data_IF_296518541751
#
_entry.id   IF_296518541751
#
_cell.length_a   1.000
_cell.length_b   1.000
_cell.length_c   1.000
_cell.angle_alpha   90.00
_cell.angle_beta   90.00
_cell.angle_gamma   90.00
#
_symmetry.space_group_name_H-M   'P 1'
#
loop_
_entity.id
_entity.type
_entity.pdbx_description
1 polymer ?
#
# COMPACT_ATOMS: atom_id res chain seq x y z
N UNK A 1 -62.57 5.96 -69.37
CA UNK A 1 -61.55 4.47 -70.70
C UNK A 1 -61.01 3.20 -69.98
N UNK A 2 -61.15 2.09 -70.09
CA UNK A 2 -60.41 0.94 -70.49
C UNK A 2 -60.22 -0.02 -69.31
N UNK A 3 -60.82 -0.44 -68.82
CA UNK A 3 -60.70 -1.82 -68.98
C UNK A 3 -59.32 -2.33 -67.63
N UNK A 4 -58.99 -3.85 -66.73
CA UNK A 4 -60.32 -5.10 -67.15
C UNK A 4 -60.59 -5.93 -65.25
N UNK A 5 -61.17 -6.45 -65.30
CA UNK A 5 -61.49 -7.70 -64.02
C UNK A 5 -60.43 -8.48 -64.22
N UNK A 6 -59.96 -8.74 -62.86
CA UNK A 6 -60.39 -10.29 -62.28
C UNK A 6 -60.52 -10.41 -61.09
N UNK A 7 -61.59 -10.40 -60.65
CA UNK A 7 -62.79 -11.05 -59.41
C UNK A 7 -62.43 -12.58 -59.70
N UNK A 8 -62.73 -13.35 -58.57
CA UNK A 8 -63.79 -14.08 -57.79
C UNK A 8 -63.36 -15.41 -57.39
N UNK A 9 -64.35 -15.51 -55.49
CA UNK A 9 -64.75 -16.58 -55.44
C UNK A 9 -63.71 -17.67 -54.99
N UNK A 10 -64.14 -18.24 -53.51
CA UNK A 10 -65.28 -18.36 -52.88
C UNK A 10 -65.05 -18.07 -51.28
N UNK A 11 -65.74 -17.46 -50.31
CA UNK A 11 -67.11 -17.43 -49.66
C UNK A 11 -67.48 -18.41 -48.56
N UNK A 12 -68.40 -18.50 -47.87
CA UNK A 12 -68.58 -19.03 -46.67
C UNK A 12 -67.93 -19.43 -45.53
N UNK A 13 -68.02 -18.92 -44.72
CA UNK A 13 -69.72 -18.72 -43.60
C UNK A 13 -68.91 -18.20 -42.26
N UNK A 14 -69.75 -17.52 -41.92
CA UNK A 14 -70.24 -16.25 -40.73
C UNK A 14 -70.40 -17.34 -39.33
N UNK A 15 -70.60 -16.93 -37.79
CA UNK A 15 -70.29 -15.57 -37.28
C UNK A 15 -69.79 -15.41 -36.20
N UNK A 16 -69.35 -14.72 -35.11
CA UNK A 16 -69.27 -14.48 -33.65
C UNK A 16 -69.99 -15.36 -32.66
N UNK A 17 -69.43 -15.18 -31.55
CA UNK A 17 -69.75 -14.83 -30.20
C UNK A 17 -68.22 -14.84 -28.79
N UNK A 18 -68.71 -13.77 -28.28
CA UNK A 18 -67.98 -13.31 -27.39
C UNK A 18 -67.76 -14.29 -25.75
N UNK A 19 -67.03 -13.45 -25.27
CA UNK A 19 -66.80 -13.78 -23.78
C UNK A 19 -65.88 -15.33 -23.49
N UNK A 20 -64.98 -14.68 -22.19
CA UNK A 20 -64.89 -15.94 -21.20
C UNK A 20 -63.52 -16.08 -20.90
N UNK A 21 -62.47 -15.36 -20.45
CA UNK A 21 -61.29 -15.46 -19.70
C UNK A 21 -61.53 -17.13 -18.68
N UNK A 22 -60.15 -17.76 -18.90
CA UNK A 22 -60.02 -18.39 -17.42
C UNK A 22 -58.19 -18.28 -17.48
N UNK A 23 -57.98 -17.74 -16.61
CA UNK A 23 -56.56 -17.79 -16.29
C UNK A 23 -56.31 -19.26 -15.86
N UNK A 24 -55.60 -19.99 -16.39
CA UNK A 24 -54.63 -21.70 -16.26
C UNK A 24 -53.44 -21.75 -16.93
N UNK A 25 -52.20 -21.28 -15.73
CA UNK A 25 -51.08 -22.04 -15.61
C UNK A 25 -51.05 -22.92 -16.36
N UNK A 26 -50.28 -23.04 -17.51
CA UNK A 26 -50.12 -24.29 -17.92
C UNK A 26 -49.03 -24.41 -17.61
N UNK A 27 -48.49 -25.55 -17.04
CA UNK A 27 -47.01 -26.15 -16.82
C UNK A 27 -46.46 -27.25 -18.30
N UNK A 28 -45.73 -26.61 -18.06
CA UNK A 28 -45.14 -27.40 -19.34
C UNK A 28 -44.91 -28.70 -19.03
N UNK A 29 -45.54 -29.71 -20.46
CA UNK A 29 -45.23 -31.20 -20.41
C UNK A 29 -43.84 -31.42 -21.32
N UNK A 30 -43.75 -32.38 -20.02
CA UNK A 30 -41.94 -33.22 -20.32
C UNK A 30 -41.85 -34.14 -21.09
N UNK A 31 -41.93 -34.49 -22.65
CA UNK A 31 -42.23 -35.70 -22.81
C UNK A 31 -40.49 -36.90 -23.06
N UNK A 32 -40.38 -37.71 -23.00
CA UNK A 32 -38.73 -38.45 -23.47
C UNK A 32 -38.61 -39.00 -24.45
N UNK A 33 -38.04 -38.26 -25.52
CA UNK A 33 -37.84 -39.10 -27.00
C UNK A 33 -36.77 -39.57 -26.80
N UNK A 34 -37.45 -41.66 -27.22
CA UNK A 34 -35.98 -42.49 -27.63
C UNK A 34 -35.74 -42.50 -29.22
N UNK A 35 -34.31 -43.04 -29.25
CA UNK A 35 -34.16 -43.60 -29.72
C UNK A 35 -33.26 -42.97 -30.90
N UNK A 36 -32.07 -43.30 -31.48
CA UNK A 36 -31.52 -43.40 -32.74
C UNK A 36 -29.67 -43.40 -33.15
N UNK A 37 -29.03 -44.20 -32.73
CA UNK A 37 -27.51 -43.98 -33.19
C UNK A 37 -26.68 -42.59 -33.23
N UNK A 38 -27.00 -41.64 -32.68
CA UNK A 38 -25.67 -40.50 -32.36
C UNK A 38 -25.80 -40.19 -30.95
N UNK A 39 -24.44 -40.43 -30.40
CA UNK A 39 -24.83 -40.23 -28.95
C UNK A 39 -24.30 -38.60 -28.94
N UNK A 40 -25.83 -37.63 -28.96
CA UNK A 40 -26.38 -36.50 -28.34
C UNK A 40 -26.84 -36.71 -26.99
N UNK A 41 -26.43 -36.08 -25.87
CA UNK A 41 -26.97 -36.33 -24.65
C UNK A 41 -27.58 -34.89 -24.92
N UNK A 42 -29.10 -35.11 -24.26
CA UNK A 42 -29.89 -34.60 -24.15
C UNK A 42 -29.97 -33.99 -22.58
N UNK A 43 -29.37 -32.80 -22.67
CA UNK A 43 -28.92 -31.80 -21.16
C UNK A 43 -30.41 -31.28 -21.24
N UNK A 44 -30.82 -31.48 -20.21
CA UNK A 44 -31.89 -31.11 -19.53
C UNK A 44 -30.79 -30.07 -18.10
N UNK A 45 -31.41 -28.70 -18.68
CA UNK A 45 -31.09 -27.55 -18.01
C UNK A 45 -31.15 -27.82 -16.32
N UNK A 46 -30.58 -27.84 -15.17
CA UNK A 46 -31.10 -28.48 -13.59
C UNK A 46 -32.30 -27.74 -13.19
N UNK A 47 -32.72 -26.51 -13.55
CA UNK A 47 -33.86 -25.21 -13.65
C UNK A 47 -34.77 -25.26 -14.45
N UNK A 48 -34.67 -26.11 -15.46
CA UNK A 48 -35.60 -26.41 -16.38
C UNK A 48 -37.23 -26.71 -16.20
N UNK A 49 -38.01 -26.34 -16.57
CA UNK A 49 -39.64 -26.48 -15.98
C UNK A 49 -40.19 -28.59 -16.04
N UNK A 50 -38.70 -29.11 -16.68
CA UNK A 50 -38.83 -30.58 -16.60
C UNK A 50 -38.17 -31.42 -15.86
N UNK A 51 -37.29 -30.52 -14.71
CA UNK A 51 -36.92 -31.37 -13.53
C UNK A 51 -37.29 -31.91 -12.38
N UNK A 52 -37.12 -32.26 -11.53
CA UNK A 52 -38.36 -33.50 -10.45
C UNK A 52 -38.31 -32.28 -9.39
N UNK A 53 -36.82 -31.56 -8.97
CA UNK A 53 -36.77 -31.05 -8.14
C UNK A 53 -37.09 -29.36 -7.77
N UNK A 54 -38.68 -28.57 -7.47
CA UNK A 54 -38.73 -27.82 -7.25
C UNK A 54 -38.57 -26.77 -5.95
N UNK A 55 -37.22 -26.66 -5.72
CA UNK A 55 -36.80 -26.12 -4.71
C UNK A 55 -35.63 -25.03 -5.32
N UNK A 56 -35.14 -23.98 -5.62
CA UNK A 56 -33.97 -23.33 -6.45
C UNK A 56 -32.64 -22.97 -6.13
N UNK A 57 -31.96 -23.37 -6.03
CA UNK A 57 -30.45 -22.89 -6.07
C UNK A 57 -29.55 -23.41 -7.01
N UNK A 58 -29.47 -22.50 -7.83
CA UNK A 58 -28.37 -22.83 -9.13
C UNK A 58 -27.48 -23.83 -9.60
N UNK A 59 -27.44 -24.67 -10.18
CA UNK A 59 -26.44 -25.72 -10.18
C UNK A 59 -25.15 -25.09 -11.01
N UNK A 60 -25.53 -24.05 -11.71
CA UNK A 60 -24.34 -22.84 -11.84
C UNK A 60 -23.94 -22.25 -11.19
N UNK A 61 -24.42 -21.96 -9.50
CA UNK A 61 -24.01 -21.93 -8.21
C UNK A 61 -23.06 -22.83 -7.44
N UNK A 62 -23.40 -24.25 -7.89
CA UNK A 62 -22.61 -25.16 -7.07
C UNK A 62 -21.29 -25.35 -8.23
N UNK A 63 -21.56 -25.09 -9.56
CA UNK A 63 -20.44 -24.62 -10.93
C UNK A 63 -19.32 -23.86 -10.70
N UNK A 64 -19.63 -22.81 -10.00
CA UNK A 64 -18.99 -21.47 -10.06
C UNK A 64 -18.38 -21.69 -8.42
N UNK A 65 -19.15 -22.09 -7.64
CA UNK A 65 -18.53 -22.83 -6.29
C UNK A 65 -17.45 -24.34 -6.05
N UNK A 66 -17.47 -24.52 -7.65
CA UNK A 66 -16.52 -25.92 -7.96
C UNK A 66 -15.20 -25.11 -9.02
N UNK A 67 -15.24 -24.37 -9.72
CA UNK A 67 -14.26 -23.22 -10.32
C UNK A 67 -13.81 -22.29 -9.66
N UNK A 68 -14.26 -22.00 -8.67
CA UNK A 68 -14.22 -21.12 -7.46
C UNK A 68 -12.69 -21.40 -6.75
N UNK A 69 -13.42 -23.28 -6.78
CA UNK A 69 -11.83 -23.94 -5.99
C UNK A 69 -11.25 -24.35 -7.02
N UNK A 70 -11.28 -24.15 -8.03
CA UNK A 70 -9.62 -24.64 -9.20
C UNK A 70 -9.29 -23.17 -8.88
N UNK A 71 -9.60 -22.20 -8.92
CA UNK A 71 -8.86 -21.26 -8.66
C UNK A 71 -7.30 -21.14 -7.22
N UNK A 72 -8.10 -21.59 -6.26
CA UNK A 72 -6.94 -22.33 -5.38
C UNK A 72 -6.17 -23.43 -5.59
N UNK A 73 -6.66 -24.55 -6.76
CA UNK A 73 -5.95 -25.35 -6.88
C UNK A 73 -4.71 -25.29 -8.73
N UNK A 74 -5.00 -24.03 -9.48
CA UNK A 74 -4.18 -23.59 -9.57
C UNK A 74 -3.07 -22.76 -9.48
N UNK A 75 -3.34 -22.15 -8.25
CA UNK A 75 -2.39 -21.70 -7.32
C UNK A 75 -1.36 -22.62 -6.58
N UNK A 76 -1.89 -23.90 -6.44
CA UNK A 76 -0.93 -25.04 -6.24
C UNK A 76 -0.83 -25.30 -6.82
N UNK A 77 -1.06 -25.83 -8.05
CA UNK A 77 -0.24 -26.50 -9.68
C UNK A 77 0.70 -25.75 -10.58
N UNK A 78 1.15 -24.29 -9.68
CA UNK A 78 1.96 -23.23 -9.71
C UNK A 78 3.16 -23.32 -9.16
N UNK A 79 3.01 -24.17 -7.73
CA UNK A 79 3.63 -24.32 -6.75
C UNK A 79 4.98 -25.36 -6.95
N UNK A 80 5.12 -26.02 -8.03
CA UNK A 80 5.96 -27.51 -8.35
C UNK A 80 6.95 -27.16 -9.52
N UNK A 81 8.24 -26.70 -9.18
CA UNK A 81 9.45 -26.95 -9.84
C UNK A 81 9.76 -26.73 -11.70
N UNK A 82 10.82 -26.56 -11.96
CA UNK A 82 12.23 -26.27 -11.73
C UNK A 82 12.70 -25.46 -13.31
N UNK A 83 13.55 -24.42 -13.04
CA UNK A 83 14.78 -24.73 -14.04
C UNK A 83 14.44 -23.26 -15.57
N UNK A 84 15.06 -22.60 -14.90
CA UNK A 84 15.94 -21.22 -15.85
C UNK A 84 16.42 -20.03 -15.06
N UNK A 85 17.48 -19.31 -15.25
CA UNK A 85 18.14 -18.74 -15.24
C UNK A 85 17.67 -17.17 -15.39
N UNK A 86 16.36 -16.36 -14.83
CA UNK A 86 16.11 -15.23 -15.35
C UNK A 86 15.64 -14.35 -14.20
N UNK A 87 16.57 -13.03 -14.12
CA UNK A 87 16.60 -12.56 -12.90
C UNK A 87 15.04 -12.18 -12.01
N UNK A 88 14.79 -12.44 -11.15
CA UNK A 88 13.81 -12.51 -10.68
C UNK A 88 13.36 -11.66 -9.99
N UNK A 89 11.89 -11.01 -10.12
CA UNK A 89 11.02 -9.46 -9.53
C UNK A 89 10.52 -9.88 -8.23
N UNK A 90 11.39 -9.16 -7.37
CA UNK A 90 10.78 -9.32 -6.45
C UNK A 90 9.66 -8.24 -5.81
N UNK A 91 8.45 -8.62 -5.36
CA UNK A 91 7.43 -7.68 -5.32
C UNK A 91 6.62 -8.26 -4.07
N UNK A 92 6.78 -7.15 -3.00
CA UNK A 92 6.28 -7.55 -1.85
C UNK A 92 5.11 -6.64 -1.79
N UNK A 93 3.55 -7.30 -1.68
CA UNK A 93 2.61 -6.76 -1.55
C UNK A 93 2.61 -5.56 -0.44
N UNK A 94 1.66 -4.43 -0.73
CA UNK A 94 1.75 -2.84 0.53
C UNK A 94 0.20 -3.00 0.50
N UNK A 95 -0.09 -2.81 1.85
CA UNK A 95 -1.51 -2.43 1.82
C UNK A 95 -1.44 -0.81 3.27
N UNK A 96 -2.72 -0.33 3.32
CA UNK A 96 -2.65 0.73 4.33
C UNK A 96 -3.31 -0.04 5.92
N UNK A 97 -2.52 0.26 7.10
CA UNK A 97 -2.10 -0.18 8.39
C UNK A 97 -3.35 -0.20 8.86
N UNK A 98 -4.52 1.04 8.19
CA UNK A 98 -5.41 1.17 9.14
C UNK A 98 -6.55 1.01 9.31
N UNK A 99 -6.85 -0.14 8.42
CA UNK A 99 -8.02 -0.94 8.35
C UNK A 99 -7.63 -2.38 8.83
N UNK A 100 -6.78 -2.69 8.55
CA UNK A 100 -6.28 -3.99 9.50
C UNK A 100 -5.41 -3.90 10.80
N UNK A 101 -4.89 -3.56 11.24
CA UNK A 101 -4.14 -3.08 12.03
C UNK A 101 -4.06 -1.56 13.08
N UNK A 102 -5.12 -1.09 12.81
CA UNK A 102 -5.52 0.73 13.52
C UNK A 102 -4.27 1.33 13.10
N UNK A 103 -3.14 1.37 11.93
CA UNK A 103 -1.77 1.56 11.92
C UNK A 103 -2.08 2.85 11.23
N UNK A 104 -1.62 4.87 11.48
CA UNK A 104 -1.35 5.08 10.05
C UNK A 104 -0.53 5.10 8.99
N UNK A 105 0.54 3.73 9.04
CA UNK A 105 1.40 3.54 8.20
C UNK A 105 0.83 2.55 7.57
N UNK A 106 2.10 2.10 6.60
CA UNK A 106 1.67 1.30 5.61
C UNK A 106 2.79 0.06 5.62
N UNK A 107 1.61 -1.14 5.49
CA UNK A 107 2.17 -2.80 6.21
C UNK A 107 2.76 -3.69 5.19
N UNK A 108 3.40 -4.27 5.17
CA UNK A 108 4.09 -5.69 3.86
C UNK A 108 3.72 -6.73 4.70
N UNK A 109 3.51 -7.81 4.12
CA UNK A 109 3.76 -8.94 4.95
C UNK A 109 4.82 -10.01 4.30
N UNK A 110 5.71 -9.84 5.71
CA UNK A 110 6.94 -10.92 5.65
C UNK A 110 7.09 -12.05 6.39
N UNK A 111 7.78 -13.05 6.05
CA UNK A 111 7.65 -14.06 6.79
C UNK A 111 9.24 -14.35 7.59
N UNK A 112 9.10 -14.73 8.73
CA UNK A 112 10.43 -15.02 9.79
C UNK A 112 10.62 -16.12 10.17
N UNK A 113 11.92 -17.25 10.32
CA UNK A 113 11.73 -17.87 11.15
C UNK A 113 11.79 -19.27 10.17
N UNK A 114 12.41 -20.09 10.63
CA UNK A 114 11.95 -21.79 10.63
C UNK A 114 11.15 -22.61 11.04
N UNK A 115 10.01 -22.93 10.91
CA UNK A 115 9.00 -23.05 9.43
C UNK A 115 8.91 -21.48 9.78
N UNK A 116 8.46 -21.17 8.75
CA UNK A 116 8.00 -19.35 8.61
C UNK A 116 7.27 -18.66 9.14
N UNK A 117 7.40 -17.82 10.10
CA UNK A 117 5.46 -17.44 10.94
C UNK A 117 5.69 -15.64 10.13
N UNK A 118 4.44 -15.35 9.15
CA UNK A 118 4.09 -14.53 8.57
C UNK A 118 3.25 -13.09 9.47
N UNK A 119 4.35 -12.19 9.27
CA UNK A 119 4.26 -11.04 10.14
C UNK A 119 3.91 -9.34 9.47
N UNK A 120 3.09 -8.71 9.73
CA UNK A 120 2.83 -7.87 9.12
C UNK A 120 3.87 -6.31 9.98
N UNK A 121 4.55 -5.83 8.52
CA UNK A 121 5.31 -5.12 9.25
C UNK A 121 5.14 -3.80 8.76
N UNK A 122 5.02 -2.50 9.62
CA UNK A 122 5.14 -1.08 9.05
C UNK A 122 6.44 -0.93 7.88
N UNK A 123 6.33 -0.99 6.96
CA UNK A 123 7.13 -0.48 5.96
C UNK A 123 7.85 1.30 5.84
N UNK A 124 9.44 1.73 6.66
CA UNK A 124 9.75 2.75 7.06
C UNK A 124 11.30 2.91 6.28
N UNK A 125 11.18 4.25 5.26
CA UNK A 125 12.20 4.27 4.66
C UNK A 125 12.76 5.50 5.37
N UNK A 126 12.57 5.76 6.75
CA UNK A 126 13.26 6.61 7.86
C UNK A 126 13.89 5.70 8.63
N UNK A 127 13.76 4.65 8.70
CA UNK A 127 14.52 4.36 9.70
C UNK A 127 15.22 3.26 8.87
N UNK A 128 16.66 2.67 9.66
CA UNK A 128 16.96 1.79 9.48
C UNK A 128 16.82 0.14 9.93
N UNK A 129 16.64 0.06 11.31
CA UNK A 129 16.78 -1.54 12.02
C UNK A 129 15.44 -1.37 11.57
N UNK A 130 15.05 -2.95 11.29
CA UNK A 130 14.05 -3.98 11.43
C UNK A 130 13.85 -4.27 12.92
N UNK A 131 12.42 -4.23 13.66
CA UNK A 131 12.62 -4.81 14.90
C UNK A 131 11.16 -5.27 14.46
N UNK A 132 10.78 -6.68 15.68
CA UNK A 132 9.68 -7.13 15.68
C UNK A 132 9.36 -7.50 17.16
N UNK A 133 8.00 -7.70 17.81
CA UNK A 133 7.61 -8.07 18.70
C UNK A 133 7.80 -9.59 19.27
N UNK A 134 8.81 -9.79 20.19
CA UNK A 134 9.12 -11.39 20.27
C UNK A 134 8.44 -11.85 21.78
N UNK A 135 8.50 -13.30 21.56
CA UNK A 135 7.33 -14.07 22.73
C UNK A 135 7.92 -13.30 24.17
N UNK A 136 7.39 -12.95 24.98
CA UNK A 136 7.57 -12.34 26.48
C UNK A 136 7.71 -10.83 26.45
N UNK A 137 7.96 -10.18 25.48
CA UNK A 137 7.89 -9.01 25.20
C UNK A 137 6.42 -8.07 26.11
N UNK A 138 6.96 -7.28 27.02
CA UNK A 138 5.96 -6.37 27.92
C UNK A 138 5.65 -5.02 27.38
N UNK A 139 4.69 -5.03 27.53
CA UNK A 139 3.58 -3.68 26.62
C UNK A 139 4.03 -3.95 25.12
N UNK A 140 4.15 -4.98 24.82
CA UNK A 140 3.64 -5.55 22.95
C UNK A 140 2.61 -6.02 22.48
N UNK A 141 1.94 -5.50 21.58
CA UNK A 141 0.61 -6.11 21.38
C UNK A 141 0.48 -7.97 21.33
N UNK A 142 -0.70 -8.19 21.67
CA UNK A 142 -0.86 -10.01 21.64
C UNK A 142 -0.14 -10.72 20.23
N UNK A 143 0.36 -10.53 19.01
CA UNK A 143 0.83 -11.09 18.07
C UNK A 143 2.05 -10.60 18.45
N UNK A 144 3.01 -11.87 18.39
CA UNK A 144 4.61 -11.66 18.75
C UNK A 144 5.08 -13.14 17.68
N UNK A 145 6.03 -12.39 17.52
CA UNK A 145 7.10 -13.62 16.52
C UNK A 145 7.61 -14.66 17.68
N UNK A 146 7.30 -15.78 17.34
CA UNK A 146 7.48 -17.29 18.41
C UNK A 146 9.47 -17.48 17.95
N UNK A 147 10.07 -16.65 18.65
CA UNK A 147 11.64 -16.91 18.53
C UNK A 147 12.02 -18.42 18.64
N UNK A 148 11.50 -19.22 20.06
CA UNK A 148 11.61 -20.69 20.26
C UNK A 148 11.28 -21.43 19.44
N UNK A 149 9.75 -20.95 18.78
CA UNK A 149 9.72 -22.31 17.24
C UNK A 149 10.56 -21.80 16.25
N UNK A 150 11.35 -20.99 16.26
CA UNK A 150 12.13 -21.07 14.85
C UNK A 150 13.52 -22.06 15.27
N UNK A 151 13.79 -22.87 14.30
CA UNK A 151 14.90 -23.55 13.96
C UNK A 151 16.65 -22.96 13.53
N UNK A 152 15.86 -21.39 12.73
CA UNK A 152 16.90 -20.52 12.17
C UNK A 152 17.22 -19.45 13.40
N UNK A 153 16.59 -19.25 14.88
CA UNK A 153 16.15 -18.42 15.32
C UNK A 153 17.79 -18.38 16.35
N UNK A 154 18.48 -17.34 16.13
CA UNK A 154 19.93 -17.14 17.12
C UNK A 154 19.66 -15.50 17.09
N UNK A 155 20.00 -15.60 19.04
CA UNK A 155 20.41 -13.65 19.70
C UNK A 155 21.81 -14.09 19.43
N UNK A 156 22.22 -12.44 19.17
CA UNK A 156 23.61 -12.12 18.85
C UNK A 156 23.95 -11.82 20.14
N UNK A 157 25.96 -12.10 20.60
CA UNK A 157 26.05 -11.77 21.49
C UNK A 157 26.48 -10.58 21.04
N UNK A 158 28.04 -9.84 22.35
CA UNK A 158 28.30 -8.21 22.28
C UNK A 158 29.67 -8.96 20.79
N UNK A 159 30.20 -9.98 21.12
CA UNK A 159 31.47 -9.73 20.19
C UNK A 159 30.84 -9.97 18.67
N UNK A 160 29.61 -9.85 18.70
CA UNK A 160 29.06 -10.12 17.01
C UNK A 160 29.29 -8.46 16.67
N UNK A 161 30.15 -8.40 15.45
CA UNK A 161 30.34 -7.27 14.74
C UNK A 161 29.12 -6.54 14.48
N UNK A 162 27.42 -6.99 14.36
CA UNK A 162 26.59 -6.59 14.16
C UNK A 162 26.43 -5.39 15.55
N UNK A 163 26.45 -6.11 16.87
CA UNK A 163 26.16 -5.35 18.06
C UNK A 163 27.10 -3.98 18.01
N UNK A 164 28.16 -3.44 17.00
CA UNK A 164 29.08 -2.16 16.99
C UNK A 164 28.19 -1.29 16.43
N UNK A 165 26.89 -1.93 15.74
CA UNK A 165 26.23 -1.21 14.70
C UNK A 165 24.65 -0.33 15.43
N UNK A 166 24.22 -1.49 16.78
CA UNK A 166 23.20 -0.56 17.10
C UNK A 166 23.84 1.14 18.52
N UNK A 167 23.33 1.65 18.44
CA UNK A 167 23.45 2.59 19.78
C UNK A 167 23.29 2.20 20.95
N UNK A 168 24.11 2.22 21.92
CA UNK A 168 24.62 1.66 23.09
C UNK A 168 24.32 0.67 23.83
N UNK A 169 24.82 -0.66 22.99
CA UNK A 169 25.11 -1.88 23.29
C UNK A 169 24.92 -2.77 24.79
N UNK A 170 23.82 -2.41 25.68
CA UNK A 170 24.53 -2.99 26.81
C UNK A 170 24.56 -5.07 26.55
N UNK A 171 25.95 -5.17 27.52
CA UNK A 171 26.72 -6.38 27.16
C UNK A 171 26.80 -7.16 28.47
N UNK A 172 25.59 -6.74 29.70
CA UNK A 172 25.57 -7.56 31.08
C UNK A 172 25.11 -8.54 30.81
N UNK A 173 24.63 -9.16 29.64
CA UNK A 173 24.19 -10.47 29.75
C UNK A 173 25.07 -11.22 28.50
N UNK A 174 24.03 -12.48 27.88
CA UNK A 174 24.65 -13.45 26.49
C UNK A 174 23.82 -13.01 25.13
N UNK A 175 23.05 -11.87 25.34
CA UNK A 175 22.63 -10.81 24.03
C UNK A 175 23.41 -9.43 24.18
N UNK A 176 23.35 -9.08 22.92
CA UNK A 176 24.12 -7.44 22.56
C UNK A 176 21.55 -7.15 22.36
N UNK A 177 22.13 -6.18 23.88
CA UNK A 177 20.30 -5.47 24.03
C UNK A 177 21.03 -3.87 23.99
N UNK A 178 19.72 -2.99 23.61
CA UNK A 178 19.99 -1.76 22.94
C UNK A 178 18.47 -1.41 23.47
N UNK A 179 18.66 0.13 23.85
CA UNK A 179 17.04 0.57 23.96
C UNK A 179 17.71 1.77 23.11
N UNK A 180 16.67 2.37 22.05
CA UNK A 180 15.84 2.87 20.90
C UNK A 180 14.32 3.87 21.35
N UNK A 181 13.98 5.18 20.76
CA UNK A 181 13.31 5.92 20.79
C UNK A 181 12.81 5.35 19.41
N UNK A 182 11.31 5.57 19.32
CA UNK A 182 10.86 5.78 17.92
C UNK A 182 9.19 6.48 18.12
N UNK A 183 9.24 7.85 17.47
CA UNK A 183 7.94 8.57 17.27
C UNK A 183 7.35 9.09 18.91
N UNK A 184 8.05 8.93 19.41
CA UNK A 184 7.85 9.29 20.94
C UNK A 184 7.68 8.11 22.24
N UNK A 185 7.67 6.96 21.65
CA UNK A 185 8.10 5.58 22.30
C UNK A 185 9.56 4.99 22.32
N UNK A 186 9.33 4.32 23.76
CA UNK A 186 11.07 3.50 23.89
C UNK A 186 10.99 2.40 23.89
N UNK A 187 11.23 1.42 23.53
CA UNK A 187 11.58 0.17 23.75
C UNK A 187 13.24 -0.14 23.82
N UNK A 188 13.00 -1.47 24.58
CA UNK A 188 14.16 -2.60 24.97
C UNK A 188 14.31 -3.76 23.52
N UNK A 189 15.23 -4.03 23.30
CA UNK A 189 15.36 -4.89 22.36
C UNK A 189 16.68 -5.41 22.78
N UNK A 190 16.55 -7.02 22.11
CA UNK A 190 18.03 -8.02 21.79
C UNK A 190 18.28 -8.12 20.43
N UNK A 191 19.57 -8.05 19.90
CA UNK A 191 19.99 -7.89 18.91
C UNK A 191 19.45 -9.36 18.37
N UNK A 192 18.94 -9.55 17.25
CA UNK A 192 19.00 -11.45 17.02
C UNK A 192 18.76 -11.54 15.27
N UNK A 193 18.94 -12.54 14.52
CA UNK A 193 19.03 -13.37 13.53
C UNK A 193 18.23 -14.60 13.54
N UNK A 194 17.45 -14.35 12.13
CA UNK A 194 16.88 -15.19 11.79
C UNK A 194 16.52 -15.02 10.19
N UNK A 195 16.38 -16.50 9.61
CA UNK A 195 15.79 -16.29 8.47
C UNK A 195 14.58 -15.64 7.68
N UNK A 196 14.88 -14.61 7.22
CA UNK A 196 13.62 -13.29 6.34
C UNK A 196 13.27 -14.31 4.75
N UNK A 197 11.77 -13.54 4.84
CA UNK A 197 11.45 -14.18 3.87
C UNK A 197 10.41 -12.96 3.07
N UNK A 198 10.96 -12.27 1.74
CA UNK A 198 9.67 -10.90 1.15
C UNK A 198 9.76 -12.13 -0.37
N UNK A 199 8.75 -11.94 0.06
CA UNK A 199 7.84 -12.30 -1.60
C UNK A 199 8.57 -13.86 -1.50
N UNK A 200 9.44 -13.66 -2.85
CA UNK A 200 10.05 -14.91 -3.10
C UNK A 200 11.58 -15.15 -3.00
N UNK A 201 11.85 -14.02 -2.45
CA UNK A 201 13.46 -13.77 -1.79
C UNK A 201 13.62 -14.58 -0.59
N UNK A 202 14.62 -15.12 0.14
CA UNK A 202 15.16 -15.31 1.23
C UNK A 202 16.66 -15.28 1.61
N UNK A 203 16.46 -14.51 2.54
CA UNK A 203 17.65 -13.35 3.23
C UNK A 203 18.25 -14.27 4.42
N UNK A 204 19.07 -15.12 4.54
CA UNK A 204 19.38 -16.25 5.85
C UNK A 204 20.09 -15.10 6.71
N UNK A 205 20.01 -15.47 8.56
CA UNK A 205 21.02 -14.86 8.89
C UNK A 205 20.46 -13.14 8.99
N UNK A 206 19.13 -12.44 8.39
CA UNK A 206 18.88 -11.01 8.35
C UNK A 206 18.73 -10.84 10.13
N UNK A 207 19.34 -9.62 10.18
CA UNK A 207 19.88 -9.13 11.57
C UNK A 207 18.52 -8.24 12.08
N UNK A 208 17.89 -8.05 12.64
CA UNK A 208 16.74 -7.04 13.60
C UNK A 208 16.61 -7.33 15.20
N UNK A 209 15.88 -6.25 15.76
CA UNK A 209 15.37 -5.86 17.34
C UNK A 209 14.54 -6.85 17.52
N UNK A 210 14.85 -7.58 18.38
CA UNK A 210 13.52 -8.98 18.81
C UNK A 210 13.29 -8.06 20.05
N UNK A 211 11.92 -7.41 20.10
CA UNK A 211 11.58 -6.45 21.37
C UNK A 211 11.63 -7.33 22.37
N UNK A 212 12.01 -6.80 23.54
CA UNK A 212 11.54 -7.50 25.07
C UNK A 212 10.94 -6.50 25.72
N UNK A 213 10.68 -5.02 25.56
CA UNK A 213 9.60 -4.29 26.41
C UNK A 213 9.59 -3.44 25.23
N UNK A 214 8.05 -2.26 25.29
CA UNK A 214 7.69 -1.24 25.02
C UNK A 214 7.08 -0.42 26.02
N UNK A 215 7.20 0.93 25.84
CA UNK A 215 6.50 2.12 26.25
C UNK A 215 6.34 3.22 25.27
N UNK A 216 5.00 3.88 25.33
CA UNK A 216 4.38 4.89 24.97
C UNK A 216 3.16 3.51 23.57
N UNK A 217 3.03 4.61 23.02
CA UNK A 217 1.64 3.91 21.89
C UNK A 217 1.89 4.32 20.63
N UNK A 218 3.46 4.72 19.67
CA UNK A 218 3.47 5.30 18.75
C UNK A 218 4.44 4.18 17.65
N UNK A 219 4.67 3.11 18.69
CA UNK A 219 5.68 1.57 17.50
C UNK A 219 4.43 1.20 17.04
N UNK A 220 4.28 1.30 15.64
CA UNK A 220 3.71 -0.28 14.78
C UNK A 220 3.77 -1.84 15.30
N UNK A 221 2.36 -1.78 16.04
CA UNK A 221 2.32 -3.06 16.96
C UNK A 221 2.60 -4.35 16.37
N UNK A 222 2.86 -5.00 14.94
CA UNK A 222 3.17 -5.95 15.06
C UNK A 222 4.87 -5.88 14.32
N UNK A 223 5.54 -4.93 14.56
CA UNK A 223 7.10 -4.68 14.03
C UNK A 223 7.37 -3.22 12.78
N UNK A 224 8.44 -3.26 12.71
CA UNK A 224 8.83 -2.16 11.59
C UNK A 224 10.00 -2.99 10.79
N UNK A 225 9.56 -2.76 9.50
CA UNK A 225 10.73 -3.30 8.07
C UNK A 225 11.45 -1.31 8.07
N UNK A 226 13.22 -1.82 8.34
CA UNK A 226 13.48 -0.62 7.96
C UNK A 226 14.30 -0.63 6.60
N UNK A 227 13.62 0.61 5.94
CA UNK A 227 14.08 0.74 4.67
C UNK A 227 15.18 2.07 4.54
N UNK A 228 15.72 2.20 5.54
CA UNK A 228 16.78 3.74 5.58
C UNK A 228 17.92 3.39 4.88
N UNK A 229 19.24 4.30 4.93
CA UNK A 229 20.11 3.86 4.62
C UNK A 229 21.47 3.35 5.30
N UNK A 230 21.05 3.21 6.02
CA UNK A 230 22.34 2.92 7.59
C UNK A 230 22.62 1.48 7.60
N UNK A 231 23.54 0.97 7.81
CA UNK A 231 24.03 -0.54 8.15
C UNK A 231 23.00 -2.01 8.55
N UNK A 232 22.01 -1.12 9.13
CA UNK A 232 21.42 -2.47 9.55
C UNK A 232 19.81 -2.40 9.00
N UNK A 233 19.90 -1.41 8.18
CA UNK A 233 18.39 -1.64 6.95
C UNK A 233 18.57 -2.56 5.94
N UNK A 234 17.51 -3.04 5.60
CA UNK A 234 16.90 -4.14 4.91
C UNK A 234 18.13 -4.10 3.22
N UNK A 235 18.14 -3.16 2.88
CA UNK A 235 18.79 -2.93 1.84
C UNK A 235 20.38 -2.61 1.78
N UNK A 236 21.06 -2.61 3.08
CA UNK A 236 22.35 -2.56 3.71
C UNK A 236 22.56 -4.19 3.19
N UNK A 237 21.93 -4.80 4.84
CA UNK A 237 22.09 -6.52 4.82
C UNK A 237 21.83 -7.45 3.54
N UNK A 238 20.69 -6.63 2.49
CA UNK A 238 20.70 -7.43 0.66
C UNK A 238 21.54 -6.89 -0.61
N UNK A 239 22.34 -5.93 0.19
CA UNK A 239 23.05 -5.09 -1.27
C UNK A 239 23.29 -6.32 -2.52
N UNK A 240 23.58 -7.64 -2.13
CA UNK A 240 24.01 -8.57 -3.36
C UNK A 240 23.07 -8.91 -4.06
N UNK A 241 21.97 -9.31 -3.16
CA UNK A 241 20.28 -9.40 -3.75
C UNK A 241 19.63 -8.30 -4.72
N UNK A 242 19.63 -7.17 -3.65
CA UNK A 242 18.69 -5.97 -4.05
C UNK A 242 19.93 -4.49 -5.07
N UNK A 243 20.89 -5.08 -4.65
CA UNK A 243 21.89 -3.60 -5.48
C UNK A 243 21.31 -2.56 -4.83
N UNK A 244 20.79 -2.45 -3.74
CA UNK A 244 20.52 -1.48 -3.44
C UNK A 244 19.37 -0.63 -4.11
N UNK A 245 18.62 -0.79 -4.63
CA UNK A 245 17.72 -0.50 -5.32
C UNK A 245 16.23 -0.92 -4.72
N UNK A 246 15.39 -0.17 -4.59
CA UNK A 246 13.84 -0.33 -4.41
C UNK A 246 13.16 0.57 -4.96
N UNK A 247 11.60 0.35 -5.16
CA UNK A 247 10.48 1.40 -5.08
C UNK A 247 9.43 1.07 -4.72
N UNK A 248 8.68 1.99 -4.22
CA UNK A 248 7.35 1.35 -4.01
C UNK A 248 6.07 2.00 -4.37
N UNK A 249 4.80 1.62 -4.51
CA UNK A 249 3.55 2.33 -4.83
C UNK A 249 2.24 2.30 -3.44
N UNK A 250 2.15 3.37 -3.06
CA UNK A 250 1.85 3.49 -1.91
C UNK A 250 0.06 3.54 -2.73
N UNK A 251 -0.98 2.20 -1.64
CA UNK A 251 -2.29 2.52 -2.15
C UNK A 251 -2.89 3.41 -1.42
N UNK A 252 -4.41 4.15 -1.96
CA UNK A 252 -4.90 4.95 -0.78
C UNK A 252 -5.06 4.39 0.46
N UNK A 253 -4.67 5.50 1.30
CA UNK A 253 -4.74 4.97 2.51
C UNK A 253 -6.28 4.49 3.04
N UNK A 254 -7.50 4.51 2.54
CA UNK A 254 -8.81 4.12 2.70
C UNK A 254 -8.48 2.74 2.18
N UNK A 255 -7.66 2.18 1.20
CA UNK A 255 -7.52 0.72 0.47
C UNK A 255 -7.71 0.04 1.55
N UNK A 256 -8.38 -1.03 1.54
CA UNK A 256 -8.86 -2.21 2.46
C UNK A 256 -8.00 -3.65 2.09
N UNK A 257 -7.28 -3.81 0.48
CA UNK A 257 -6.72 -4.44 -0.34
C UNK A 257 -5.03 -4.24 -0.34
N UNK A 258 -4.42 -5.13 0.10
CA UNK A 258 -2.81 -5.05 -0.75
C UNK A 258 -2.86 -5.05 -2.27
N UNK A 259 -3.31 -3.99 -2.12
CA UNK A 259 -3.05 -2.92 -3.58
C UNK A 259 -1.83 -2.47 -4.00
N UNK A 260 -1.46 -1.95 -3.05
CA UNK A 260 0.27 -1.52 -3.04
C UNK A 260 0.99 -2.44 -3.69
N UNK A 261 2.48 -1.78 -3.92
CA UNK A 261 3.54 -2.89 -4.23
C UNK A 261 5.20 -2.59 -3.80
N UNK A 262 6.04 -3.14 -2.96
CA UNK A 262 7.47 -2.61 -2.74
C UNK A 262 8.58 -3.74 -3.71
N UNK A 263 8.95 -3.25 -5.06
CA UNK A 263 9.81 -3.54 -5.74
C UNK A 263 11.02 -3.58 -5.31
N UNK A 264 11.62 -4.37 -5.38
CA UNK A 264 13.37 -4.81 -4.67
C UNK A 264 14.14 -4.99 -5.77
N UNK A 265 15.16 -4.30 -5.85
CA UNK A 265 16.02 -5.03 -6.86
C UNK A 265 16.32 -4.31 -8.21
N UNK A 266 16.93 -4.30 -9.01
CA UNK A 266 17.01 -3.34 -10.34
C UNK A 266 15.92 -4.08 -11.30
N UNK A 267 15.51 -5.46 -11.76
CA UNK A 267 15.23 -6.21 -12.36
C UNK A 267 13.66 -5.72 -12.83
N UNK A 268 12.99 -4.98 -11.67
CA UNK A 268 11.51 -4.42 -11.79
C UNK A 268 11.41 -3.25 -11.90
N UNK A 269 12.48 -2.29 -11.86
CA UNK A 269 12.06 -0.99 -11.95
C UNK A 269 11.78 -0.61 -13.35
N UNK A 270 11.02 0.90 -12.89
CA UNK A 270 10.48 1.31 -14.55
C UNK A 270 11.79 1.63 -15.28
N UNK A 271 11.68 1.59 -16.77
CA UNK A 271 12.03 2.01 -17.82
C UNK A 271 12.88 3.20 -17.52
N UNK A 272 11.04 4.18 -17.72
CA UNK A 272 10.94 5.37 -18.09
C UNK A 272 10.41 6.07 -16.67
N UNK A 273 11.20 6.67 -15.97
CA UNK A 273 11.00 7.40 -14.86
C UNK A 273 11.47 8.60 -14.91
N UNK A 274 10.73 10.02 -14.68
CA UNK A 274 11.54 10.89 -13.83
C UNK A 274 11.87 11.18 -12.76
N UNK A 275 13.38 11.63 -12.91
CA UNK A 275 14.47 11.46 -12.04
C UNK A 275 14.89 12.79 -11.25
N UNK A 276 15.41 13.06 -9.91
CA UNK A 276 15.80 14.30 -9.32
C UNK A 276 16.96 13.49 -8.30
N UNK A 277 17.87 14.06 -8.32
CA UNK A 277 19.22 13.88 -7.32
C UNK A 277 19.15 13.64 -5.73
N UNK A 278 19.09 12.37 -5.46
CA UNK A 278 18.98 11.68 -3.90
C UNK A 278 20.49 12.13 -3.38
N UNK A 279 19.77 13.32 -2.45
CA UNK A 279 21.06 13.50 -1.34
C UNK A 279 21.47 13.34 -0.72
N UNK A 280 23.24 13.16 0.08
CA UNK A 280 23.43 12.56 1.39
C UNK A 280 23.88 14.00 2.76
N UNK A 281 22.67 13.58 3.19
CA UNK A 281 23.49 14.73 4.64
C UNK A 281 24.06 13.99 5.45
N UNK A 282 25.16 14.68 6.26
CA UNK A 282 25.79 13.66 7.00
C UNK A 282 25.38 13.52 8.51
N UNK A 283 24.46 14.85 8.80
CA UNK A 283 23.83 14.79 10.06
C UNK A 283 22.37 13.60 9.86
N UNK A 284 22.02 13.37 9.05
CA UNK A 284 21.27 12.40 8.94
C UNK A 284 21.37 11.66 8.13
N UNK A 285 22.22 10.42 7.89
CA UNK A 285 22.46 9.61 6.66
C UNK A 285 22.00 8.71 6.25
N UNK A 286 20.76 8.33 7.49
CA UNK A 286 19.35 7.26 6.76
C UNK A 286 18.55 8.02 6.28
N UNK A 287 18.57 9.08 6.19
CA UNK A 287 17.51 9.77 5.27
C UNK A 287 17.45 9.94 4.22
N UNK A 288 16.34 10.06 3.41
CA UNK A 288 16.16 9.92 1.54
C UNK A 288 16.00 11.66 1.44
N UNK A 289 17.28 12.32 1.50
CA UNK A 289 16.96 13.62 1.03
C UNK A 289 16.70 14.24 -0.19
N UNK A 290 15.77 15.12 -1.18
CA UNK A 290 15.43 15.32 -2.52
C UNK A 290 15.67 17.00 -2.65
N UNK A 291 16.48 16.87 -3.51
CA UNK A 291 16.26 18.77 -4.00
C UNK A 291 14.77 19.52 -4.37
N UNK A 292 14.19 19.87 -3.58
CA UNK A 292 12.88 20.63 -3.64
C UNK A 292 13.30 22.19 -3.88
N UNK A 293 12.29 23.06 -4.57
CA UNK A 293 12.58 24.11 -5.51
C UNK A 293 11.66 24.75 -4.89
N UNK A 294 10.22 24.19 -5.35
CA UNK A 294 9.56 25.13 -4.90
C UNK A 294 7.94 23.94 -4.78
N UNK A 295 7.14 24.74 -4.57
CA UNK A 295 5.15 24.47 -4.69
C UNK A 295 4.57 25.73 -5.56
N UNK A 296 3.94 24.84 -6.49
CA UNK A 296 3.19 25.56 -7.45
C UNK A 296 1.42 25.35 -6.64
N UNK A 297 0.96 26.26 -6.42
CA UNK A 297 -0.81 26.01 -6.04
C UNK A 297 -1.39 27.11 -7.37
N UNK A 298 -2.26 26.20 -8.15
CA UNK A 298 -3.22 26.13 -9.24
C UNK A 298 -1.80 26.43 -10.34
N UNK A 299 -1.97 27.93 -10.83
CA UNK A 299 -0.88 27.88 -12.24
C UNK A 299 -0.07 28.80 -11.58
N UNK A 300 0.24 29.60 -10.20
CA UNK A 300 1.20 30.29 -9.25
C UNK A 300 2.44 29.49 -8.66
N UNK A 301 3.60 29.90 -8.87
CA UNK A 301 4.31 29.11 -8.07
C UNK A 301 5.05 30.30 -6.46
N UNK A 302 4.25 29.39 -5.51
CA UNK A 302 4.57 30.00 -4.18
C UNK A 302 5.57 30.66 -4.05
N UNK A 303 5.38 31.93 -3.40
CA UNK A 303 6.44 32.66 -2.72
C UNK A 303 7.31 31.92 -1.38
N UNK A 304 7.61 31.07 -1.55
CA UNK A 304 8.67 30.60 -0.73
C UNK A 304 9.99 30.71 -0.10
N UNK A 305 10.43 31.65 1.14
CA UNK A 305 11.86 31.69 1.35
C UNK A 305 12.80 30.74 0.66
N UNK A 306 13.64 30.94 0.10
CA UNK A 306 14.58 29.64 -0.24
C UNK A 306 15.15 29.24 0.62
N UNK A 307 15.44 29.44 1.76
CA UNK A 307 16.19 29.22 3.43
C UNK A 307 15.59 27.96 3.50
N UNK A 308 13.95 28.20 3.96
CA UNK A 308 13.26 27.01 4.21
C UNK A 308 12.89 26.04 3.64
N UNK A 309 13.33 25.96 2.02
CA UNK A 309 13.64 24.72 1.18
C UNK A 309 15.15 23.93 1.02
N UNK A 310 16.07 25.12 1.57
CA UNK A 310 17.69 24.78 1.09
C UNK A 310 18.22 23.35 1.93
N UNK A 311 18.87 23.10 0.70
CA UNK A 311 19.47 21.35 1.74
C UNK A 311 20.47 22.53 2.28
N UNK A 312 20.97 21.87 3.50
CA UNK A 312 21.81 21.78 4.65
C UNK A 312 22.52 20.81 4.80
N UNK A 313 23.73 20.85 4.80
CA UNK A 313 24.35 19.64 5.35
C UNK A 313 25.07 19.78 7.00
N UNK A 314 25.37 21.00 6.87
CA UNK A 314 25.47 21.37 8.55
C UNK A 314 24.49 21.07 9.67
N UNK A 315 23.84 21.31 9.25
CA UNK A 315 22.54 21.88 10.03
C UNK A 315 21.95 20.38 9.58
N UNK A 316 21.55 19.61 8.72
CA UNK A 316 20.27 18.56 8.84
C UNK A 316 19.05 19.63 7.85
N UNK A 317 18.94 20.68 7.50
CA UNK A 317 18.37 21.28 6.79
C UNK A 317 17.96 20.59 5.69
N UNK A 318 16.37 20.91 4.97
CA UNK A 318 16.44 20.09 3.20
C UNK A 318 15.17 19.74 3.09
N UNK A 319 14.64 18.79 2.53
CA UNK A 319 13.21 18.34 2.15
C UNK A 319 13.78 16.75 2.49
N UNK A 320 12.86 15.53 2.92
CA UNK A 320 12.63 14.88 2.97
C UNK A 320 11.93 13.71 2.32
N UNK A 321 12.19 12.65 1.70
CA UNK A 321 10.72 11.48 1.40
C UNK A 321 10.89 10.64 2.78
N UNK A 322 9.20 10.58 2.89
CA UNK A 322 8.99 9.71 4.32
C UNK A 322 7.47 8.98 4.58
N UNK A 323 7.61 7.54 4.61
CA UNK A 323 6.52 7.19 4.43
C UNK A 323 5.84 6.65 5.90
N UNK A 324 6.66 6.55 6.71
CA UNK A 324 6.36 6.95 7.98
C UNK A 324 4.99 8.08 8.33
N UNK A 325 5.35 9.23 7.95
CA UNK A 325 5.12 10.46 8.31
C UNK A 325 3.24 10.42 7.61
N UNK A 326 2.36 10.62 7.53
CA UNK A 326 0.74 10.51 7.37
C UNK A 326 0.82 12.07 6.49
N UNK A 327 0.79 13.06 7.09
CA UNK A 327 0.41 14.43 6.16
C UNK A 327 1.85 14.98 6.26
N UNK A 328 2.08 15.90 5.23
CA UNK A 328 3.19 16.66 4.75
C UNK A 328 3.85 17.72 6.08
N UNK A 329 4.77 17.31 6.53
CA UNK A 329 5.30 18.38 7.22
C UNK A 329 6.28 19.47 6.33
N UNK A 330 5.76 20.70 6.67
CA UNK A 330 6.47 22.09 6.10
C UNK A 330 7.15 22.74 7.54
N UNK A 331 8.37 23.20 7.18
CA UNK A 331 8.81 24.25 8.24
C UNK A 331 7.81 25.52 7.96
N UNK A 332 7.98 26.18 9.32
CA UNK A 332 6.60 27.50 8.98
C UNK A 332 6.80 28.18 8.08
N UNK A 333 7.66 28.78 7.74
CA UNK A 333 8.03 29.82 6.31
C UNK A 333 7.70 29.15 5.77
N UNK A 334 7.60 27.87 5.06
CA UNK A 334 7.26 26.83 3.94
C UNK A 334 6.17 27.21 3.83
N UNK A 335 5.25 26.14 5.14
CA UNK A 335 4.40 25.69 5.35
C UNK A 335 3.02 27.04 4.97
N UNK A 336 3.23 28.25 6.03
CA UNK A 336 2.60 29.09 5.71
C UNK A 336 2.19 30.30 4.72
N UNK A 337 3.28 29.93 3.77
CA UNK A 337 3.29 30.07 2.04
C UNK A 337 2.26 29.38 1.60
N UNK A 338 2.61 28.72 1.74
CA UNK A 338 1.66 27.20 0.66
C UNK A 338 0.22 27.18 1.51
N UNK A 339 0.28 27.64 2.43
CA UNK A 339 -1.14 27.32 3.34
C UNK A 339 -1.74 28.77 3.09
N UNK A 340 -1.45 29.85 2.79
CA UNK A 340 -1.97 30.78 2.58
C UNK A 340 -2.31 31.17 0.93
N UNK A 341 -1.26 30.92 -0.24
CA UNK A 341 -1.91 30.31 -1.09
C UNK A 341 -2.70 29.46 -1.70
N UNK A 342 -3.33 28.20 -1.00
CA UNK A 342 -4.26 27.40 -0.99
C UNK A 342 -5.62 28.59 -0.08
N UNK A 343 -5.54 28.92 0.98
CA UNK A 343 -6.38 29.62 1.37
C UNK A 343 -7.20 30.82 0.37
N UNK A 344 -5.98 31.76 -0.11
CA UNK A 344 -6.33 32.38 -1.24
C UNK A 344 -7.38 31.64 -2.71
N UNK A 345 -6.69 30.39 -2.57
CA UNK A 345 -7.04 30.07 -3.98
C UNK A 345 -8.76 29.52 -4.00
N UNK A 346 -8.76 28.81 -2.90
CA UNK A 346 -10.29 28.28 -2.32
C UNK A 346 -11.32 29.10 -1.99
N UNK A 347 -10.70 30.31 -1.43
CA UNK A 347 -11.61 31.74 -1.13
C UNK A 347 -13.03 31.51 -0.79
N UNK A 348 -12.66 30.40 0.25
CA UNK A 348 -13.73 30.13 1.35
C UNK A 348 -13.95 30.38 2.54
N UNK A 349 -14.67 30.17 4.07
CA UNK A 349 -14.79 29.81 5.10
C UNK A 349 -13.60 28.91 5.68
N UNK A 350 -12.67 29.49 5.95
CA UNK A 350 -11.69 28.46 6.42
C UNK A 350 -11.94 28.16 8.05
N UNK A 351 -12.20 26.75 8.41
CA UNK A 351 -12.31 26.14 9.52
C UNK A 351 -11.30 25.27 9.82
N UNK A 352 -11.03 24.74 11.29
CA UNK A 352 -10.23 23.97 11.98
C UNK A 352 -10.19 22.66 12.16
N UNK A 353 -9.31 21.30 12.06
CA UNK A 353 -10.05 20.16 12.70
C UNK A 353 -8.87 19.32 13.74
N UNK A 354 -8.90 19.40 14.82
CA UNK A 354 -7.77 18.76 15.37
C UNK A 354 -6.43 19.58 14.90
N UNK A 355 -4.94 18.80 14.37
CA UNK A 355 -3.98 19.50 13.84
C UNK A 355 -3.96 20.03 12.73
N UNK A 356 -5.36 19.90 12.02
CA UNK A 356 -5.41 20.77 10.34
C UNK A 356 -6.28 22.10 10.76
N UNK A 357 -4.95 23.43 10.50
CA UNK A 357 -5.82 24.79 10.38
C UNK A 357 -6.56 25.05 9.03
N UNK A 358 -6.79 24.52 8.08
CA UNK A 358 -6.93 24.41 6.84
C UNK A 358 -7.92 23.63 6.33
N UNK A 359 -9.22 23.83 7.01
CA UNK A 359 -10.48 23.16 6.53
C UNK A 359 -11.64 23.80 5.66
N UNK A 360 -12.36 23.41 5.37
CA UNK A 360 -13.90 23.70 4.38
C UNK A 360 -15.14 23.25 5.21
N UNK A 361 -16.09 23.31 5.15
CA UNK A 361 -17.27 22.63 5.40
C UNK A 361 -17.88 22.67 3.96
N UNK A 362 -18.46 21.57 3.34
CA UNK A 362 -19.62 21.29 2.04
C UNK A 362 -18.28 20.86 1.06
N UNK A 363 -19.23 21.63 0.15
CA UNK A 363 -18.27 21.07 -1.30
C UNK A 363 -17.31 22.16 -1.77
N UNK A 364 -15.72 22.29 -1.70
CA UNK A 364 -15.05 23.12 -2.29
C UNK A 364 -13.78 22.96 -3.18
N UNK A 365 -13.84 23.55 -4.49
CA UNK A 365 -12.62 23.16 -5.18
C UNK A 365 -11.60 23.12 -4.37
N UNK A 366 -11.18 22.22 -4.73
CA UNK A 366 -9.31 22.18 -3.77
C UNK A 366 -8.51 22.55 -5.09
N UNK A 367 -7.56 23.70 -5.08
CA UNK A 367 -6.88 23.76 -6.27
C UNK A 367 -5.53 22.43 -6.51
N UNK A 368 -5.38 22.37 -7.88
CA UNK A 368 -3.79 21.65 -7.97
C UNK A 368 -2.82 21.98 -7.25
N UNK A 369 -2.06 21.02 -6.64
CA UNK A 369 -0.46 21.56 -6.66
C UNK A 369 0.27 20.67 -7.11
N UNK A 370 1.18 21.06 -7.28
CA UNK A 370 2.64 20.67 -7.75
C UNK A 370 3.80 20.96 -6.92
N UNK A 371 4.51 20.22 -6.51
CA UNK A 371 5.72 20.02 -5.60
C UNK A 371 7.17 20.12 -7.16
N UNK A 372 7.99 20.90 -7.17
CA UNK A 372 8.89 21.14 -8.08
C UNK A 372 10.40 20.88 -7.00
N UNK A 373 10.84 19.77 -7.82
CA UNK A 373 12.36 19.25 -7.35
C UNK A 373 13.28 19.99 -8.40
N UNK A 374 14.35 19.54 -8.13
CA UNK A 374 15.17 19.90 -9.66
C UNK A 374 15.35 18.54 -10.61
N UNK A 375 14.80 19.28 -11.81
CA UNK A 375 15.02 18.84 -13.14
C UNK A 375 13.59 17.73 -13.41
N UNK A 376 12.98 18.05 -11.83
CA UNK A 376 11.47 17.13 -11.72
C UNK A 376 10.28 17.52 -11.16
N UNK A 377 8.87 17.78 -11.60
CA UNK A 377 7.94 18.25 -11.39
C UNK A 377 6.75 17.25 -10.73
N UNK A 378 6.19 16.77 -9.69
CA UNK A 378 5.07 16.28 -9.39
C UNK A 378 3.68 16.90 -8.94
N UNK A 379 2.99 16.83 -9.98
CA UNK A 379 1.54 17.42 -9.59
C UNK A 379 1.07 16.49 -8.54
N UNK A 380 0.01 16.44 -7.79
CA UNK A 380 -0.53 15.92 -6.77
C UNK A 380 -1.98 15.92 -7.34
N UNK A 381 -2.23 14.34 -6.94
CA UNK A 381 -4.18 13.97 -7.24
C UNK A 381 -4.69 15.03 -6.42
N UNK A 382 -5.74 14.99 -6.28
CA UNK A 382 -6.52 15.64 -5.05
C UNK A 382 -6.52 14.90 -3.81
N UNK A 383 -6.66 13.56 -4.18
CA UNK A 383 -7.12 12.50 -3.16
C UNK A 383 -5.53 12.75 -2.03
N UNK A 384 -4.42 12.84 -3.01
CA UNK A 384 -3.08 13.43 -1.85
C UNK A 384 -3.13 14.84 -1.13
N UNK A 385 -4.20 15.83 -1.64
CA UNK A 385 -3.92 16.72 -1.18
C UNK A 385 -5.00 16.97 0.41
N UNK A 386 -5.70 16.20 0.52
CA UNK A 386 -6.76 16.47 1.17
C UNK A 386 -7.17 15.29 2.25
N UNK A 387 -8.00 15.80 3.62
CA UNK A 387 -8.57 14.97 4.32
C UNK A 387 -9.54 15.04 4.23
N UNK A 388 -10.50 13.98 4.34
CA UNK A 388 -12.05 14.20 4.50
C UNK A 388 -12.34 13.80 5.69
N UNK A 389 -13.42 14.14 6.80
CA UNK A 389 -13.97 13.76 7.80
C UNK A 389 -14.34 12.69 7.75
N UNK A 390 -14.73 11.70 8.35
CA UNK A 390 -15.85 10.63 8.48
C UNK A 390 -16.77 10.90 9.10
N UNK A 391 -16.95 11.98 9.68
CA UNK A 391 -18.79 12.56 10.68
C UNK A 391 -18.19 13.92 9.62
N UNK A 392 -19.97 14.39 8.72
CA UNK A 392 -19.85 15.36 8.08
C UNK A 392 -19.14 15.88 6.84
N UNK A 393 -19.69 16.61 6.31
CA UNK A 393 -18.47 17.08 4.93
C UNK A 393 -17.43 18.31 4.92
N UNK A 394 -16.73 17.96 6.04
CA UNK A 394 -15.48 18.41 6.44
C UNK A 394 -14.47 17.88 5.43
N UNK A 395 -13.87 19.16 4.56
CA UNK A 395 -12.32 18.69 4.17
C UNK A 395 -11.10 19.39 4.76
N UNK A 396 -9.85 19.08 5.10
CA UNK A 396 -8.97 19.66 4.91
C UNK A 396 -8.04 19.70 4.42
N UNK A 397 -6.56 20.65 4.24
CA UNK A 397 -5.56 20.51 3.85
C UNK A 397 -4.44 19.41 4.33
N UNK A 398 -4.05 18.27 3.56
CA UNK A 398 -3.01 17.03 3.94
C UNK A 398 -1.77 17.69 4.59
N UNK A 399 -1.68 18.86 4.91
CA UNK A 399 -0.62 19.29 5.13
C UNK A 399 -0.40 20.30 6.61
N UNK A 400 0.93 20.08 7.31
CA UNK A 400 0.54 20.94 8.42
C UNK A 400 2.25 21.48 8.57
N UNK A 401 2.35 22.43 9.64
CA UNK A 401 3.53 22.91 10.24
C UNK A 401 4.46 21.81 10.45
N UNK A 402 5.59 22.19 10.98
CA UNK A 402 6.27 20.76 11.65
C UNK A 402 5.86 21.40 13.38
N UNK A 403 6.21 20.67 14.14
CA UNK A 403 5.75 20.96 15.34
C UNK A 403 6.68 21.96 16.03
N UNK A 404 6.08 22.85 16.74
CA UNK A 404 6.63 24.27 17.14
C UNK A 404 7.46 24.29 18.24
N UNK A 405 8.04 23.31 18.77
CA UNK A 405 9.08 22.99 19.88
C UNK A 405 9.94 21.84 19.58
N UNK A 406 10.00 21.56 18.33
CA UNK A 406 11.43 20.84 17.70
C UNK A 406 12.24 21.86 17.02
N UNK A 407 13.34 21.90 16.88
CA UNK A 407 13.52 23.07 15.84
C UNK A 407 14.15 22.41 14.63
N UNK A 408 13.27 21.94 13.64
CA UNK A 408 12.75 21.12 12.61
C UNK A 408 13.22 21.89 11.32
N UNK A 409 14.40 21.59 11.24
CA UNK A 409 15.10 22.21 9.87
C UNK A 409 14.45 21.67 8.29
N UNK A 410 13.92 20.48 8.89
CA UNK A 410 13.59 19.61 7.95
C UNK A 410 11.91 19.58 7.22
N UNK A 411 11.78 19.64 5.74
CA UNK A 411 10.39 19.12 5.52
C UNK A 411 10.50 18.08 5.06
N UNK A 412 9.36 17.39 5.33
CA UNK A 412 8.91 15.87 5.43
C UNK A 412 7.50 15.90 4.08
N UNK A 413 7.92 15.29 2.82
CA UNK A 413 7.17 15.01 2.23
C UNK A 413 6.36 13.69 2.56
N UNK A 414 5.24 13.50 3.10
CA UNK A 414 4.56 12.75 3.39
C UNK A 414 4.01 11.26 2.98
N UNK A 415 3.22 10.45 3.75
CA UNK A 415 2.93 9.16 2.63
C UNK A 415 1.79 9.71 2.03
N UNK A 416 0.67 10.59 2.29
CA UNK A 416 -0.58 10.67 1.66
C UNK A 416 0.16 11.58 0.16
N UNK A 417 1.05 11.96 0.15
CA UNK A 417 1.57 12.70 -0.58
C UNK A 417 1.75 11.89 -1.86
N UNK A 418 2.68 10.79 -1.34
CA UNK A 418 3.15 9.58 -2.28
C UNK A 418 2.29 8.83 -2.88
N UNK A 419 0.75 8.98 -2.42
CA UNK A 419 -0.37 7.40 -2.60
C UNK A 419 -0.53 7.37 -4.12
N UNK A 420 -0.73 6.43 -4.50
CA UNK A 420 -0.43 6.50 -6.31
C UNK A 420 0.51 7.00 -7.32
N UNK A 421 1.55 7.27 -6.58
CA UNK A 421 3.37 7.08 -7.13
C UNK A 421 4.30 6.44 -6.96
N UNK A 422 5.05 5.40 -8.10
CA UNK A 422 5.86 5.25 -8.10
C UNK A 422 6.68 5.86 -7.65
N UNK A 423 7.48 5.69 -6.41
CA UNK A 423 9.15 6.40 -6.02
C UNK A 423 9.48 5.04 -6.17
N UNK A 424 10.62 5.30 -6.76
CA UNK A 424 12.30 4.57 -7.00
C UNK A 424 13.26 5.56 -6.04
N UNK A 425 13.83 4.68 -5.52
CA UNK A 425 15.73 4.80 -4.87
C UNK A 425 16.44 4.12 -5.78
N UNK A 426 17.17 4.50 -6.51
CA UNK A 426 18.00 4.59 -6.86
C UNK A 426 19.54 5.01 -6.38
N UNK A 427 19.91 4.11 -5.38
CA UNK A 427 21.01 4.32 -4.70
C UNK A 427 22.17 4.18 -5.18
N UNK A 428 22.72 3.61 -5.67
CA UNK A 428 24.17 3.29 -6.68
C UNK A 428 24.48 4.44 -7.77
N UNK A 429 23.17 4.77 -8.29
CA UNK A 429 23.14 5.79 -9.12
C UNK A 429 22.77 7.44 -8.44
N UNK A 430 22.77 7.67 -7.32
CA UNK A 430 22.31 9.10 -6.57
C UNK A 430 20.61 9.61 -6.88
N UNK A 431 19.89 9.00 -7.47
CA UNK A 431 19.02 9.01 -7.83
C UNK A 431 17.30 8.69 -7.13
N UNK A 432 16.75 9.63 -7.05
CA UNK A 432 14.84 9.46 -6.94
C UNK A 432 14.35 9.49 -7.98
N UNK A 433 13.49 8.41 -8.40
CA UNK A 433 12.48 8.30 -9.64
C UNK A 433 11.16 8.50 -9.08
N UNK A 434 10.01 9.57 -10.12
CA UNK A 434 8.59 9.25 -9.37
C UNK A 434 7.97 9.44 -10.77
N UNK A 435 6.56 8.39 -10.68
CA UNK A 435 5.95 8.39 -11.67
C UNK A 435 4.59 7.74 -11.29
N UNK A 436 3.73 8.62 -11.96
CA UNK A 436 2.08 7.98 -11.58
C UNK A 436 1.95 6.62 -11.71
N UNK A 437 1.41 5.73 -10.95
CA UNK A 437 0.72 4.46 -10.53
C UNK A 437 -0.26 4.14 -10.11
N UNK A 438 -1.51 3.86 -10.70
CA UNK A 438 -2.36 3.42 -9.75
C UNK A 438 -2.06 2.37 -8.88
N UNK A 439 -2.42 2.64 -7.70
CA UNK A 439 -2.28 0.67 -7.24
C UNK A 439 -3.17 0.69 -6.41
N UNK A 440 -4.08 1.24 -6.38
CA UNK A 440 -5.32 1.35 -5.58
C UNK A 440 -6.05 0.59 -5.98
#
# INVERSE_FOLDING_TARGET
MAHLQYFLLLLLLLPSLSWVYPAQGSRPRCTPVQHGSGSGLTILHPYGPCTPFSKSVSWDDMMLGMVGRDEARVLYLTSLAVGGKKKKKSFVPIASGRPTIQSSTYVVRVSVGTPPQTILMAMDISNDAAWIPCSGCVGCSSTVFDSANSSSYKSLDCQAPQCKQVPNPSCNGSACSFNLTYGGSSFRANLSQDTLTLALDTVPAYTFGCLQAVTGTSLPPKGLLGLGRGPSSLLSQTQDLFHSTFSYCLPNFNSINFSGTLRLGTASQPTHIKTTPLLKNPRRPSLYYVNMTGVSVAKRKVNIPASALAFDPTTGGGTILDSGTVVTRLVDPAYTAVRDEVRRRVNGTVSSLGGFDTCYDGQVVWPAMTLHFYGMAVTLPVENLIIRSTSGNISCLAMAAAPANVNSVVNVIASMQQQNLRVLFDMPNSKVGVAHENCT
#
